data_IF_436834046666
#
_entry.id   IF_436834046666
#
_cell.length_a   1.000
_cell.length_b   1.000
_cell.length_c   1.000
_cell.angle_alpha   90.00
_cell.angle_beta   90.00
_cell.angle_gamma   90.00
#
_symmetry.space_group_name_H-M   'P 1'
#
loop_
_entity.id
_entity.type
_entity.pdbx_description
1 polymer ?
#
# COMPACT_ATOMS: atom_id res chain seq x y z
N UNK A 1 17.94 25.73 8.59
CA UNK A 1 17.06 24.71 7.48
C UNK A 1 16.94 23.06 7.77
N UNK A 2 16.14 22.89 8.64
CA UNK A 2 16.19 21.63 9.14
C UNK A 2 16.41 20.61 8.18
N UNK A 3 17.50 20.03 8.45
CA UNK A 3 17.53 18.37 7.56
C UNK A 3 16.72 17.48 8.26
N UNK A 4 15.78 17.60 7.80
CA UNK A 4 14.63 16.55 9.02
C UNK A 4 15.57 14.65 8.75
N UNK A 5 16.34 14.22 9.99
CA UNK A 5 16.55 13.38 9.83
C UNK A 5 15.74 12.35 8.98
N UNK A 6 16.23 12.00 7.69
CA UNK A 6 15.38 10.43 7.31
C UNK A 6 15.37 9.34 8.55
N UNK A 7 14.22 9.03 9.02
CA UNK A 7 14.22 8.05 10.14
C UNK A 7 13.91 6.67 9.46
N UNK A 8 15.12 5.81 9.52
CA UNK A 8 14.38 4.46 9.24
C UNK A 8 13.76 3.34 10.23
N UNK A 9 13.28 4.21 11.39
CA UNK A 9 12.58 3.83 12.15
C UNK A 9 10.97 3.25 12.15
N UNK A 10 10.26 2.02 11.95
CA UNK A 10 9.01 1.57 11.74
C UNK A 10 8.19 2.53 12.69
N UNK A 11 8.54 2.80 13.67
CA UNK A 11 7.69 3.75 14.84
C UNK A 11 7.28 4.84 13.96
N UNK A 12 8.34 5.97 13.63
CA UNK A 12 8.56 7.27 12.51
C UNK A 12 7.78 6.94 11.51
N UNK A 13 7.81 5.79 10.93
CA UNK A 13 7.23 5.44 9.43
C UNK A 13 5.63 5.28 9.60
N UNK A 14 5.71 4.85 10.61
CA UNK A 14 3.57 4.68 11.06
C UNK A 14 3.10 5.88 11.39
N UNK A 15 3.78 6.67 12.22
CA UNK A 15 3.56 7.89 12.55
C UNK A 15 2.82 8.71 11.56
N UNK A 16 3.89 8.94 10.14
CA UNK A 16 4.09 10.05 9.36
C UNK A 16 2.50 9.35 8.73
N UNK A 17 2.36 8.20 8.40
CA UNK A 17 1.14 7.63 7.57
C UNK A 17 -0.20 7.61 7.91
N UNK A 18 -0.41 7.90 9.24
CA UNK A 18 -0.76 8.62 10.44
C UNK A 18 -1.72 9.71 10.40
N UNK A 19 -0.60 10.54 9.58
CA UNK A 19 -0.79 11.93 10.11
C UNK A 19 -2.13 12.60 9.69
N UNK A 20 -2.68 13.71 10.42
CA UNK A 20 -4.08 14.27 10.38
C UNK A 20 -3.60 14.81 8.69
N UNK A 21 -2.77 15.22 7.90
CA UNK A 21 -2.17 15.99 7.04
C UNK A 21 -2.08 14.87 5.81
N UNK A 22 -2.85 15.21 5.02
CA UNK A 22 -3.00 13.96 3.74
C UNK A 22 -1.56 14.36 2.90
N UNK A 23 -1.12 15.64 2.56
CA UNK A 23 0.10 15.69 2.32
C UNK A 23 1.57 15.38 3.19
N UNK A 24 1.30 15.38 4.34
CA UNK A 24 2.27 14.24 4.85
C UNK A 24 2.05 12.50 5.02
N UNK A 25 1.00 12.46 5.25
CA UNK A 25 0.87 10.83 4.23
C UNK A 25 0.98 10.19 3.14
N UNK A 26 0.92 11.54 2.22
CA UNK A 26 1.29 11.08 1.07
C UNK A 26 2.42 11.06 0.60
N UNK A 27 3.38 12.03 1.50
CA UNK A 27 4.71 12.18 1.03
C UNK A 27 5.40 10.63 2.22
N UNK A 28 5.12 10.27 3.13
CA UNK A 28 5.20 8.98 3.71
C UNK A 28 5.31 7.84 2.57
N UNK A 29 4.24 7.93 2.15
CA UNK A 29 3.82 6.82 0.77
C UNK A 29 5.06 6.82 -0.15
N UNK A 30 5.07 8.10 -0.65
CA UNK A 30 6.11 7.68 -1.43
C UNK A 30 7.70 7.96 -1.10
N UNK A 31 8.05 7.65 0.11
CA UNK A 31 9.37 7.55 0.50
C UNK A 31 9.25 5.80 1.00
N UNK A 32 8.21 5.44 1.40
CA UNK A 32 8.48 3.60 1.43
C UNK A 32 9.29 3.20 -0.11
N UNK A 33 10.31 2.54 0.33
CA UNK A 33 10.88 1.43 -1.08
C UNK A 33 10.19 -0.08 -0.75
N UNK A 34 9.32 -0.28 -1.89
CA UNK A 34 8.85 -1.39 -1.93
C UNK A 34 9.00 -2.88 -1.57
N UNK A 35 10.76 -2.85 -1.75
CA UNK A 35 11.81 -3.85 -1.81
C UNK A 35 11.99 -3.88 0.14
N UNK A 36 12.07 -2.90 0.95
CA UNK A 36 12.36 -2.87 2.07
C UNK A 36 10.87 -3.47 3.23
N UNK A 37 9.94 -2.61 2.44
CA UNK A 37 8.52 -3.02 2.93
C UNK A 37 8.35 -4.93 2.68
N UNK A 38 9.02 -5.20 1.87
CA UNK A 38 8.61 -7.29 1.50
C UNK A 38 9.21 -7.48 2.48
N UNK A 39 11.08 -6.98 2.49
CA UNK A 39 11.94 -7.29 3.35
C UNK A 39 11.92 -7.53 5.03
N UNK A 40 10.57 -6.40 5.07
CA UNK A 40 9.71 -6.50 6.55
C UNK A 40 8.58 -7.05 6.70
N UNK A 41 8.13 -7.91 5.87
CA UNK A 41 7.04 -8.58 6.09
C UNK A 41 7.22 -9.67 7.23
N UNK A 42 6.44 -9.62 8.36
CA UNK A 42 6.26 -10.71 9.22
C UNK A 42 6.91 -10.57 10.47
N UNK A 43 7.53 -9.26 10.36
CA UNK A 43 8.31 -8.90 11.72
C UNK A 43 7.36 -7.50 12.40
N UNK A 44 7.09 -8.04 13.38
CA UNK A 44 6.25 -7.61 14.57
C UNK A 44 6.61 -5.92 14.41
N UNK A 45 7.95 -5.52 14.72
CA UNK A 45 8.13 -4.00 14.52
C UNK A 45 7.34 -3.38 13.58
N UNK A 46 7.18 -3.89 12.75
CA UNK A 46 6.45 -3.11 11.52
C UNK A 46 5.41 -3.14 10.87
N UNK A 47 4.51 -4.23 12.03
CA UNK A 47 2.97 -4.19 11.87
C UNK A 47 2.10 -3.11 11.86
N UNK A 48 2.79 -2.20 12.80
CA UNK A 48 2.13 -0.48 13.09
C UNK A 48 2.05 0.04 11.55
N UNK A 49 3.33 -0.18 10.62
CA UNK A 49 3.47 0.54 9.24
C UNK A 49 2.46 -0.17 8.30
N UNK A 50 2.35 -1.80 8.25
CA UNK A 50 1.56 -2.39 7.40
C UNK A 50 -0.06 -2.18 7.61
N UNK A 51 -0.26 -2.04 8.89
CA UNK A 51 -1.50 -1.58 9.13
C UNK A 51 -2.33 -0.11 9.08
N UNK A 52 -0.74 0.76 9.06
CA UNK A 52 -1.33 2.25 8.29
C UNK A 52 -1.38 2.22 6.67
N UNK A 53 -0.27 1.51 6.46
CA UNK A 53 -0.67 1.61 4.69
C UNK A 53 -1.93 1.03 4.52
N UNK A 54 -2.29 -0.39 5.07
CA UNK A 54 -3.75 -0.76 4.59
C UNK A 54 -4.78 -0.14 5.38
N UNK A 55 -5.07 0.53 5.95
CA UNK A 55 -5.89 1.61 6.79
C UNK A 55 -6.08 3.29 5.55
N UNK A 56 -4.93 3.45 4.81
CA UNK A 56 -4.84 4.56 3.75
C UNK A 56 -5.47 3.60 2.56
N UNK A 57 -5.89 2.36 2.52
CA UNK A 57 -6.83 2.47 1.39
C UNK A 57 -8.54 2.90 1.03
N UNK A 58 -8.92 3.24 2.18
CA UNK A 58 -10.21 4.02 2.92
C UNK A 58 -9.90 5.60 2.73
N UNK A 59 -9.00 6.33 2.51
CA UNK A 59 -8.49 7.25 2.68
C UNK A 59 -9.11 8.30 2.28
N UNK A 60 -9.78 9.37 2.78
CA UNK A 60 -10.40 10.63 2.03
C UNK A 60 -9.84 11.10 1.09
N UNK A 61 -8.89 11.17 0.39
CA UNK A 61 -7.91 12.16 0.00
C UNK A 61 -7.47 10.96 -1.49
N UNK A 62 -8.22 11.19 -2.47
CA UNK A 62 -7.88 10.44 -3.95
C UNK A 62 -6.33 9.98 -4.18
N UNK A 63 -5.79 10.98 -4.26
CA UNK A 63 -4.28 10.60 -4.45
C UNK A 63 -3.89 9.75 -3.63
N UNK A 64 -3.78 9.88 -2.15
CA UNK A 64 -3.48 8.77 -1.26
C UNK A 64 -4.01 7.78 -2.00
N UNK A 65 -5.29 7.21 -2.06
CA UNK A 65 -5.79 5.60 -2.66
C UNK A 65 -5.33 5.59 -3.64
N UNK A 66 -5.12 6.27 -4.94
CA UNK A 66 -4.71 6.03 -5.55
C UNK A 66 -3.10 6.12 -5.33
N UNK A 67 -2.17 6.40 -4.91
CA UNK A 67 -0.84 5.78 -4.33
C UNK A 67 -1.00 4.54 -3.52
N UNK A 68 -1.48 4.05 -3.06
CA UNK A 68 -1.85 3.01 -2.18
C UNK A 68 -2.12 2.03 -3.45
N UNK A 69 -3.29 1.99 -4.10
CA UNK A 69 -3.42 1.24 -5.41
C UNK A 69 -2.42 1.47 -6.22
N UNK A 70 -1.70 2.28 -6.54
CA UNK A 70 0.00 2.33 -7.89
C UNK A 70 0.82 2.07 -7.18
N UNK A 71 1.10 2.22 -5.77
CA UNK A 71 2.68 2.21 -5.92
C UNK A 71 2.32 0.56 -4.91
N UNK A 72 3.53 0.21 -5.04
CA UNK A 72 3.90 -1.45 -4.82
C UNK A 72 4.37 -2.04 -3.22
N UNK A 73 3.30 -0.86 -2.58
CA UNK A 73 3.23 -0.96 -1.20
C UNK A 73 2.04 -1.64 -0.98
N UNK A 74 0.89 -2.07 -1.87
CA UNK A 74 -0.05 -3.06 -1.41
C UNK A 74 0.00 -3.46 -3.00
N UNK A 75 0.45 -3.39 -4.22
CA UNK A 75 0.48 -4.37 -5.33
C UNK A 75 1.36 -3.68 -6.31
N UNK A 76 2.57 -4.59 -6.91
CA UNK A 76 2.49 -4.38 -8.00
C UNK A 76 4.41 -4.12 -8.22
N UNK A 77 5.13 -3.88 -7.91
CA UNK A 77 6.75 -4.09 -8.19
C UNK A 77 7.66 -5.46 -7.70
N UNK A 78 6.89 -5.58 -7.18
CA UNK A 78 6.99 -7.63 -6.25
C UNK A 78 6.34 -8.64 -6.38
N UNK A 79 5.23 -8.13 -7.31
CA UNK A 79 3.94 -9.15 -7.32
C UNK A 79 4.52 -9.44 -8.79
N UNK A 80 5.44 -9.09 -9.30
CA UNK A 80 6.44 -9.94 -10.43
C UNK A 80 6.73 -11.49 -9.17
N UNK A 81 6.59 -11.84 -7.74
CA UNK A 81 7.04 -12.62 -7.43
C UNK A 81 6.30 -13.06 -5.92
N UNK A 82 4.79 -12.39 -5.85
CA UNK A 82 4.05 -12.55 -4.98
C UNK A 82 4.24 -11.60 -3.70
N UNK A 83 3.59 -10.69 -3.07
CA UNK A 83 2.71 -10.29 -1.68
C UNK A 83 3.51 -11.64 -0.49
N UNK A 84 4.27 -11.01 1.11
CA UNK A 84 4.17 -11.99 2.00
C UNK A 84 3.20 -12.39 2.11
N UNK A 85 3.21 -13.70 2.51
CA UNK A 85 1.83 -15.10 2.25
C UNK A 85 1.02 -14.13 3.66
N UNK A 86 1.88 -13.68 4.51
CA UNK A 86 1.04 -13.26 6.35
C UNK A 86 0.08 -11.88 5.70
N UNK A 87 0.41 -11.16 4.68
CA UNK A 87 -0.75 -10.46 4.07
C UNK A 87 -1.51 -10.40 3.02
N UNK A 88 -1.46 -11.41 2.55
CA UNK A 88 -2.31 -11.83 1.07
C UNK A 88 -3.74 -11.82 1.39
N UNK A 89 -5.00 -12.24 2.62
CA UNK A 89 -6.06 -11.90 2.59
C UNK A 89 -6.28 -10.18 2.73
N UNK A 90 -5.15 -9.42 3.49
CA UNK A 90 -5.69 -8.05 3.50
C UNK A 90 -5.50 -7.72 2.04
N UNK A 91 -4.69 -7.80 1.37
CA UNK A 91 -4.54 -7.58 0.38
C UNK A 91 -5.63 -7.74 -0.93
N UNK A 92 -5.89 -8.44 -0.99
CA UNK A 92 -7.68 -9.06 -1.48
C UNK A 92 -8.19 -8.50 -0.81
N UNK A 93 -8.90 -7.97 0.71
CA UNK A 93 -9.78 -6.93 0.94
C UNK A 93 -9.74 -6.00 0.17
N UNK A 94 -8.28 -4.81 0.78
CA UNK A 94 -7.86 -4.05 0.15
C UNK A 94 -8.29 -3.39 -1.22
N UNK A 95 -8.11 -4.84 -2.04
CA UNK A 95 -8.51 -4.72 -3.87
C UNK A 95 -10.08 -4.62 -3.54
N UNK A 96 -10.72 -4.86 -3.11
CA UNK A 96 -12.06 -5.52 -3.08
C UNK A 96 -12.75 -4.42 -2.89
N UNK A 97 -11.78 -3.33 -1.52
CA UNK A 97 -12.28 -2.13 -1.55
C UNK A 97 -12.12 -0.70 -2.93
N UNK A 98 -10.77 -1.09 -3.45
CA UNK A 98 -10.48 -0.23 -4.35
C UNK A 98 -11.68 -0.78 -5.76
N UNK A 99 -11.70 -1.76 -6.14
CA UNK A 99 -13.33 -2.33 -7.07
C UNK A 99 -13.96 -1.56 -6.89
N UNK A 100 -14.74 -0.95 -5.38
CA UNK A 100 -15.47 -0.03 -5.42
C UNK A 100 -15.08 1.45 -5.20
N UNK A 101 -14.37 1.92 -5.18
CA UNK A 101 -13.45 2.91 -5.53
C UNK A 101 -14.53 4.31 -5.96
N UNK A 102 -14.44 5.45 -5.38
CA UNK A 102 -15.12 6.40 -6.20
C UNK A 102 -14.51 6.66 -7.35
N UNK A 103 -13.33 6.81 -7.47
CA UNK A 103 -12.47 7.24 -8.85
C UNK A 103 -12.20 5.75 -9.62
N UNK A 104 -12.97 6.74 -10.99
CA UNK A 104 -12.94 5.14 -11.92
C UNK A 104 -11.44 4.59 -12.36
N UNK A 105 -10.21 5.55 -12.22
CA UNK A 105 -8.86 5.12 -12.51
C UNK A 105 -8.84 3.87 -11.41
N UNK A 106 -9.10 4.51 -10.36
CA UNK A 106 -8.22 3.25 -9.30
C UNK A 106 -9.47 1.83 -9.08
N UNK A 107 -10.62 2.56 -9.53
CA UNK A 107 -11.52 1.12 -9.86
C UNK A 107 -10.86 0.27 -10.98
N UNK A 108 -10.44 1.10 -11.83
CA UNK A 108 -10.55 -0.01 -13.59
C UNK A 108 -9.16 -0.48 -13.06
N UNK A 109 -8.12 0.11 -12.85
CA UNK A 109 -6.89 -0.45 -12.00
C UNK A 109 -7.32 -1.97 -11.10
N UNK A 110 -8.06 -2.01 -9.77
CA UNK A 110 -8.10 -3.18 -8.93
C UNK A 110 -8.95 -4.12 -9.87
N UNK A 111 -10.06 -3.55 -10.50
CA UNK A 111 -10.63 -4.79 -11.28
C UNK A 111 -9.57 -5.65 -12.30
N UNK A 112 -9.04 -4.87 -13.04
CA UNK A 112 -7.82 -5.94 -13.71
C UNK A 112 -7.18 -6.86 -12.88
N UNK A 113 -6.64 -6.28 -11.81
CA UNK A 113 -6.14 -7.27 -10.94
C UNK A 113 -6.72 -8.03 -10.22
N UNK A 114 -7.98 -8.09 -9.39
CA UNK A 114 -9.06 -9.02 -9.07
C UNK A 114 -9.32 -10.00 -10.66
N UNK A 115 -9.55 -9.21 -11.56
CA UNK A 115 -10.30 -10.83 -12.69
C UNK A 115 -8.67 -11.62 -13.17
N UNK A 116 -7.18 -10.93 -12.96
CA UNK A 116 -6.54 -11.91 -12.99
C UNK A 116 -6.59 -12.74 -12.01
N UNK A 117 -5.56 -12.52 -10.73
CA UNK A 117 -6.40 -13.35 -9.36
C UNK A 117 -7.46 -14.54 -9.93
N UNK A 118 -8.82 -13.65 -9.91
CA UNK A 118 -9.97 -15.07 -9.73
C UNK A 118 -9.54 -15.81 -11.43
N UNK A 119 -8.65 -15.49 -12.44
CA UNK A 119 -8.56 -16.47 -13.59
C UNK A 119 -7.63 -17.40 -13.42
N UNK A 120 -6.49 -17.02 -12.77
CA UNK A 120 -5.25 -17.54 -12.80
C UNK A 120 -4.69 -18.05 -11.32
N UNK A 121 -4.93 -17.63 -10.07
CA UNK A 121 -4.87 -18.07 -9.01
C UNK A 121 -3.79 -16.84 -9.26
N UNK A 122 -3.13 -16.09 -9.47
CA UNK A 122 -1.89 -14.90 -9.66
C UNK A 122 -2.20 -13.44 -9.62
N UNK A 123 -2.01 -12.32 -8.89
CA UNK A 123 -2.41 -10.88 -9.04
C UNK A 123 -1.65 -10.41 -10.65
N UNK A 124 -1.00 -11.15 -11.19
CA UNK A 124 -0.15 -10.45 -12.27
C UNK A 124 -0.72 -9.87 -13.28
N UNK A 125 -1.06 -8.72 -13.30
CA UNK A 125 -1.73 -7.74 -14.55
C UNK A 125 -1.27 -6.54 -14.27
N UNK A 126 -0.54 -6.60 -14.60
CA UNK A 126 0.93 -5.16 -15.30
C UNK A 126 1.76 -5.59 -16.21
#
# INVERSE_FOLDING_TARGET
MDRAKHSTDPSDMAMSLRSPSASVRLAALKRLCPCKLRESAGRDEFEPVWDSIFALASDGDARIRAQVSSTNLVTLHTICDGSPSCYEDRVKAALELFNRDADRKIRRQAHKVLASLIRTGKWNVL
#
